data_IF_211381709126
#
_entry.id   IF_211381709126
#
_cell.length_a   1.000
_cell.length_b   1.000
_cell.length_c   1.000
_cell.angle_alpha   90.00
_cell.angle_beta   90.00
_cell.angle_gamma   90.00
#
_symmetry.space_group_name_H-M   'P 1'
#
loop_
_entity.id
_entity.type
_entity.pdbx_description
1 polymer ?
#
# COMPACT_ATOMS: atom_id res chain seq x y z
N UNK A 1 6.02 2.09 -24.29
CA UNK A 1 7.60 1.96 -23.85
C UNK A 1 7.58 2.79 -22.64
N UNK A 2 7.34 4.09 -22.63
CA UNK A 2 7.74 5.19 -21.56
C UNK A 2 6.63 5.20 -21.04
N UNK A 3 5.52 5.31 -21.11
CA UNK A 3 4.58 4.92 -20.36
C UNK A 3 4.16 3.69 -19.35
N UNK A 4 4.45 2.62 -20.08
CA UNK A 4 4.69 0.88 -19.48
C UNK A 4 5.61 0.66 -18.41
N UNK A 5 6.83 1.79 -18.68
CA UNK A 5 7.78 1.68 -17.42
C UNK A 5 7.13 2.28 -16.43
N UNK A 6 6.51 3.80 -16.65
CA UNK A 6 5.87 4.27 -15.40
C UNK A 6 5.06 3.70 -14.90
N UNK A 7 3.89 3.06 -15.59
CA UNK A 7 3.08 2.23 -14.73
C UNK A 7 3.49 1.44 -13.60
N UNK A 8 4.65 0.39 -14.33
CA UNK A 8 5.36 -0.32 -13.61
C UNK A 8 6.21 0.04 -12.89
N UNK A 9 6.79 1.19 -12.35
CA UNK A 9 7.15 1.88 -11.41
C UNK A 9 6.16 2.71 -10.14
N UNK A 10 5.32 2.74 -10.70
CA UNK A 10 3.49 3.08 -9.41
C UNK A 10 3.52 2.33 -8.63
N UNK A 11 3.73 1.21 -9.54
CA UNK A 11 2.69 0.15 -8.83
C UNK A 11 3.50 -0.47 -8.19
N UNK A 12 4.89 -0.65 -8.44
CA UNK A 12 5.99 -1.27 -7.49
C UNK A 12 6.40 -0.64 -6.12
N UNK A 13 6.39 0.84 -6.24
CA UNK A 13 6.05 1.75 -5.22
C UNK A 13 4.89 1.75 -4.64
N UNK A 14 3.52 1.58 -4.82
CA UNK A 14 2.39 1.05 -4.27
C UNK A 14 2.78 -0.05 -3.15
N UNK A 15 3.01 -1.35 -4.22
CA UNK A 15 3.40 -2.31 -3.42
C UNK A 15 4.33 -2.56 -1.93
N UNK A 16 5.73 -1.55 -2.49
CA UNK A 16 6.43 -1.11 -1.14
C UNK A 16 5.81 -1.04 -0.28
N UNK A 17 4.79 0.41 -0.08
CA UNK A 17 4.58 1.03 0.84
C UNK A 17 3.24 0.64 1.09
N UNK A 18 2.44 -0.40 0.74
CA UNK A 18 1.95 -1.47 1.18
C UNK A 18 2.35 -2.25 2.49
N UNK A 19 3.56 -2.74 1.79
CA UNK A 19 4.36 -3.65 2.76
C UNK A 19 4.75 -3.40 3.47
N UNK A 20 5.30 -1.70 3.35
CA UNK A 20 6.42 -1.13 5.02
C UNK A 20 4.51 -0.89 5.67
N UNK A 21 3.34 -0.77 5.29
CA UNK A 21 2.25 -0.48 6.28
C UNK A 21 1.97 -1.38 7.03
N UNK A 22 2.30 -2.77 6.41
CA UNK A 22 2.12 -3.98 7.15
C UNK A 22 3.06 -4.27 8.02
N UNK A 23 4.52 -4.28 7.93
CA UNK A 23 5.67 -3.97 8.83
C UNK A 23 5.55 -3.19 10.00
N UNK A 24 5.31 -2.01 10.06
CA UNK A 24 4.86 -0.87 10.54
C UNK A 24 3.18 -1.21 11.54
N UNK A 25 2.85 -1.95 10.72
CA UNK A 25 0.91 -2.18 11.77
C UNK A 25 2.21 -3.06 12.52
N UNK A 26 2.40 -4.44 12.12
CA UNK A 26 2.84 -5.38 13.12
C UNK A 26 3.94 -4.87 14.39
N UNK A 27 5.28 -4.30 13.88
CA UNK A 27 5.81 -3.77 14.71
C UNK A 27 4.96 -2.49 15.96
N UNK A 28 3.92 -1.81 15.82
CA UNK A 28 2.54 -1.50 16.41
C UNK A 28 2.30 -2.14 17.53
N UNK A 29 2.09 -3.05 17.20
CA UNK A 29 1.35 -4.19 17.76
C UNK A 29 1.85 -4.95 18.82
N UNK A 30 3.18 -5.56 18.28
CA UNK A 30 4.08 -5.77 18.98
C UNK A 30 4.61 -4.94 20.37
N UNK A 31 4.82 -3.58 20.54
CA UNK A 31 4.60 -2.53 21.05
C UNK A 31 3.65 -2.41 21.86
N UNK A 32 2.52 -2.97 21.77
CA UNK A 32 1.03 -2.67 22.34
C UNK A 32 0.82 -1.24 22.30
N UNK A 33 0.87 -0.37 21.29
CA UNK A 33 0.03 0.77 20.40
C UNK A 33 -0.61 0.23 19.54
N UNK A 34 -1.96 -0.58 20.03
CA UNK A 34 -3.22 -1.00 19.05
C UNK A 34 -3.60 0.13 18.56
N UNK A 35 -3.76 1.04 18.84
CA UNK A 35 -4.54 2.43 18.23
C UNK A 35 -3.64 2.71 17.15
N UNK A 36 -2.13 3.06 16.93
CA UNK A 36 -1.48 3.27 16.00
C UNK A 36 -1.21 2.15 15.25
N UNK A 37 -1.10 0.84 15.63
CA UNK A 37 -1.48 -0.58 14.48
C UNK A 37 -2.38 -0.64 13.47
N UNK A 38 -3.28 0.02 14.41
CA UNK A 38 -5.13 -0.30 13.85
C UNK A 38 -4.65 0.90 12.85
N UNK A 39 -4.21 1.96 12.85
CA UNK A 39 -3.75 3.27 11.76
C UNK A 39 -3.26 2.93 10.83
N UNK A 40 -2.39 2.14 11.46
CA UNK A 40 -1.17 1.66 10.01
C UNK A 40 -2.05 0.43 9.43
N UNK A 41 -2.82 -0.73 9.69
CA UNK A 41 -3.30 -1.41 9.05
C UNK A 41 -4.35 -0.35 8.00
N UNK A 42 -5.00 0.42 8.44
CA UNK A 42 -6.16 1.37 7.55
C UNK A 42 -5.54 2.15 7.16
N UNK A 43 -4.11 2.43 6.46
CA UNK A 43 -3.14 2.83 5.26
C UNK A 43 -3.28 2.43 4.69
N UNK A 44 -2.68 0.86 5.19
CA UNK A 44 -2.21 -0.16 4.20
C UNK A 44 -3.66 -0.95 3.28
N UNK A 45 -4.58 -0.74 3.77
CA UNK A 45 -5.81 -1.36 3.72
C UNK A 45 -6.45 -0.08 2.15
N UNK A 46 -6.06 1.45 2.50
CA UNK A 46 -6.11 2.57 1.60
C UNK A 46 -5.76 2.17 0.22
N UNK A 47 -4.36 2.50 0.58
CA UNK A 47 -3.28 1.89 -0.32
C UNK A 47 -3.66 0.82 -1.14
N UNK A 48 -3.76 -0.80 -0.62
CA UNK A 48 -4.73 -1.61 -1.83
C UNK A 48 -5.59 -1.14 -2.71
N UNK A 49 -6.53 -0.84 -2.09
CA UNK A 49 -8.39 0.09 -2.97
C UNK A 49 -7.45 0.63 -4.00
N UNK A 50 -6.64 1.96 -3.42
CA UNK A 50 -6.08 2.55 -4.59
C UNK A 50 -5.27 1.76 -5.58
N UNK A 51 -4.43 0.82 -5.31
CA UNK A 51 -4.05 0.61 -6.11
C UNK A 51 -4.82 -0.68 -7.43
N UNK A 52 -5.86 -1.42 -6.51
CA UNK A 52 -6.93 -1.74 -7.32
C UNK A 52 -7.41 -1.45 -8.54
N UNK A 53 -7.70 0.14 -7.95
CA UNK A 53 -8.78 0.76 -8.71
C UNK A 53 -7.83 1.53 -9.84
N UNK A 54 -6.63 1.89 -9.64
CA UNK A 54 -5.93 2.47 -10.34
C UNK A 54 -5.60 1.32 -11.46
N UNK A 55 -5.31 -0.14 -10.96
CA UNK A 55 -5.18 -1.10 -11.90
C UNK A 55 -6.51 -1.15 -13.00
N UNK A 56 -7.56 -1.35 -12.84
CA UNK A 56 -8.61 -1.17 -13.24
C UNK A 56 -9.18 0.02 -14.48
N UNK A 57 -8.24 0.92 -13.97
CA UNK A 57 -8.40 2.46 -14.81
C UNK A 57 -7.83 2.43 -15.73
N UNK A 58 -6.45 1.63 -15.71
CA UNK A 58 -5.63 1.21 -16.91
C UNK A 58 -5.68 0.82 -18.03
N UNK A 59 -6.48 -0.24 -17.39
CA UNK A 59 -6.87 -0.91 -18.45
C UNK A 59 -8.35 -0.97 -19.32
N UNK A 60 -9.15 -0.02 -19.11
CA UNK A 60 -10.12 1.14 -19.57
C UNK A 60 -9.25 1.83 -20.45
#
# INVERSE_FOLDING_TARGET
MREEIWIIIVVFVLFLLIGVAGALAFFFLFKGKKRKALWSLVIGLVLIIVYIVSMFSIKL
#
